data_IF_508963835003
#
_entry.id   IF_508963835003
#
_cell.length_a   1.000
_cell.length_b   1.000
_cell.length_c   1.000
_cell.angle_alpha   90.00
_cell.angle_beta   90.00
_cell.angle_gamma   90.00
#
_symmetry.space_group_name_H-M   'P 1'
#
loop_
_entity.id
_entity.type
_entity.pdbx_description
1 polymer ?
#
# COMPACT_ATOMS: atom_id res chain seq x y z
N UNK A 1 -14.49 -9.96 -39.60
CA UNK A 1 -14.74 -10.08 -38.81
C UNK A 1 -14.06 -11.10 -37.66
N UNK A 2 -13.86 -10.54 -36.84
CA UNK A 2 -12.77 -11.07 -35.81
C UNK A 2 -13.53 -11.73 -34.43
N UNK A 3 -13.98 -12.57 -33.78
CA UNK A 3 -14.22 -13.07 -32.63
C UNK A 3 -13.28 -12.47 -31.57
N UNK A 4 -13.97 -12.12 -30.24
CA UNK A 4 -12.60 -11.89 -29.24
C UNK A 4 -11.80 -12.23 -28.33
N UNK A 5 -10.45 -11.59 -28.07
CA UNK A 5 -10.00 -12.55 -27.58
C UNK A 5 -10.19 -11.97 -26.11
N UNK A 6 -10.91 -12.80 -24.83
CA UNK A 6 -11.33 -13.18 -23.96
C UNK A 6 -9.66 -13.37 -23.25
N UNK A 7 -9.15 -12.30 -22.66
CA UNK A 7 -8.02 -11.72 -22.13
C UNK A 7 -8.70 -12.36 -20.46
N UNK A 8 -8.30 -13.15 -19.87
CA UNK A 8 -7.98 -13.32 -18.29
C UNK A 8 -6.51 -12.91 -18.53
N UNK A 9 -6.44 -11.15 -18.14
CA UNK A 9 -5.56 -9.96 -18.86
C UNK A 9 -4.37 -10.31 -18.09
N UNK A 10 -3.61 -10.50 -18.46
CA UNK A 10 -2.04 -10.98 -17.97
C UNK A 10 -1.57 -9.42 -17.46
N UNK A 11 -0.96 -9.59 -16.50
CA UNK A 11 -0.34 -8.33 -15.33
C UNK A 11 0.59 -8.05 -15.93
N UNK A 12 1.14 -6.96 -16.73
CA UNK A 12 2.12 -6.52 -17.07
C UNK A 12 3.15 -6.80 -16.45
N UNK A 13 4.66 -7.55 -16.81
CA UNK A 13 5.95 -8.03 -16.23
C UNK A 13 5.22 -9.18 -15.28
N UNK A 14 4.20 -9.93 -15.62
CA UNK A 14 3.27 -11.07 -14.52
C UNK A 14 3.76 -11.16 -13.43
N UNK A 15 3.86 -9.43 -12.70
CA UNK A 15 3.62 -8.79 -10.95
C UNK A 15 2.59 -8.64 -10.52
N UNK A 16 2.39 -8.97 -9.36
CA UNK A 16 1.04 -8.29 -9.14
C UNK A 16 0.93 -6.97 -7.93
N UNK A 17 2.38 -6.74 -7.57
CA UNK A 17 2.99 -5.41 -6.84
C UNK A 17 3.36 -4.09 -7.44
N UNK A 18 3.64 -3.27 -7.01
CA UNK A 18 4.11 -2.40 -7.76
C UNK A 18 5.60 -2.25 -7.82
N UNK A 19 6.78 -3.61 -8.24
CA UNK A 19 7.88 -3.96 -8.04
C UNK A 19 8.07 -5.18 -8.87
N UNK A 20 8.33 -5.31 -9.73
CA UNK A 20 9.32 -6.51 -10.36
C UNK A 20 10.49 -7.22 -9.46
N UNK A 21 10.53 -6.68 -8.68
CA UNK A 21 11.25 -7.76 -7.44
C UNK A 21 10.89 -9.40 -7.44
N UNK A 22 11.76 -10.03 -7.63
CA UNK A 22 11.69 -11.49 -7.82
C UNK A 22 10.90 -12.03 -6.52
N UNK A 23 11.27 -12.43 -5.36
CA UNK A 23 11.27 -12.76 -4.41
C UNK A 23 9.73 -12.05 -4.20
N UNK A 24 9.39 -10.82 -4.49
CA UNK A 24 7.48 -10.31 -4.29
C UNK A 24 6.70 -10.43 -5.78
N UNK A 25 7.50 -10.81 -6.60
CA UNK A 25 6.31 -10.97 -7.65
C UNK A 25 5.55 -11.40 -7.81
N UNK A 26 5.35 -13.07 -7.09
CA UNK A 26 3.76 -13.40 -6.66
C UNK A 26 3.44 -13.49 -5.49
N UNK A 27 3.84 -12.61 -4.34
CA UNK A 27 3.07 -12.46 -2.92
C UNK A 27 3.02 -11.22 -2.93
N UNK A 28 1.90 -10.43 -2.26
CA UNK A 28 1.13 -9.27 -2.43
C UNK A 28 2.21 -8.84 -1.03
N UNK A 29 2.55 -7.31 -1.22
CA UNK A 29 3.08 -6.30 -0.17
C UNK A 29 1.69 -6.37 0.54
N UNK A 30 1.91 -6.76 1.68
CA UNK A 30 0.30 -6.15 2.43
C UNK A 30 0.93 -5.16 3.72
N UNK A 31 2.26 -4.65 3.91
CA UNK A 31 2.50 -3.56 4.33
C UNK A 31 3.60 -2.45 3.56
N UNK A 32 3.10 -1.16 3.52
CA UNK A 32 4.13 -0.58 2.58
C UNK A 32 4.71 0.26 3.68
N UNK A 33 5.98 0.95 3.32
CA UNK A 33 7.20 1.49 4.20
C UNK A 33 7.48 2.58 3.65
N UNK A 34 7.69 3.72 4.36
CA UNK A 34 7.91 4.80 3.45
C UNK A 34 9.10 5.60 4.54
N UNK A 35 10.47 5.95 4.31
CA UNK A 35 11.07 6.68 5.22
C UNK A 35 11.47 8.54 4.51
N UNK A 36 11.76 9.00 6.14
CA UNK A 36 11.73 10.64 5.86
C UNK A 36 13.11 10.87 6.26
N UNK A 37 13.81 11.44 6.00
CA UNK A 37 14.69 12.44 6.82
C UNK A 37 13.94 13.20 8.03
N UNK A 38 14.66 13.62 9.53
CA UNK A 38 13.79 14.24 10.12
C UNK A 38 13.79 15.42 9.36
N UNK A 39 12.77 16.17 9.87
CA UNK A 39 12.18 17.85 9.50
C UNK A 39 11.73 17.65 8.20
N UNK A 40 11.80 16.66 7.03
CA UNK A 40 11.35 16.96 5.68
C UNK A 40 9.42 16.93 5.84
N UNK A 41 8.82 16.69 6.99
CA UNK A 41 7.39 16.77 7.39
C UNK A 41 6.45 15.59 6.77
N UNK A 42 5.34 15.59 7.03
CA UNK A 42 4.87 14.57 6.65
C UNK A 42 3.86 14.71 5.45
N UNK A 43 4.10 15.60 4.63
CA UNK A 43 3.20 15.86 3.14
C UNK A 43 4.09 15.11 2.29
N UNK A 44 5.49 14.94 2.05
CA UNK A 44 5.94 13.88 1.21
C UNK A 44 5.45 12.29 1.34
N UNK A 45 5.45 11.77 2.47
CA UNK A 45 4.87 10.63 2.92
C UNK A 45 3.66 9.98 2.80
N UNK A 46 2.64 11.29 3.04
CA UNK A 46 0.99 11.13 2.43
C UNK A 46 0.83 11.18 1.17
N UNK A 47 1.58 12.00 0.36
CA UNK A 47 1.39 11.81 -1.07
C UNK A 47 2.13 10.09 -1.74
N UNK A 48 3.30 10.15 -1.28
CA UNK A 48 3.50 8.69 -1.66
C UNK A 48 2.64 7.61 -1.32
N UNK A 49 2.41 7.62 -0.05
CA UNK A 49 1.97 6.34 0.07
C UNK A 49 -0.03 6.32 -0.12
N UNK A 50 -0.63 7.52 -0.26
CA UNK A 50 -1.77 7.56 -0.94
C UNK A 50 -1.77 7.25 -2.29
N UNK A 51 -0.62 7.72 -3.45
CA UNK A 51 -0.51 7.02 -4.61
C UNK A 51 -0.29 5.31 -4.63
N UNK A 52 0.20 5.40 -3.81
CA UNK A 52 0.79 3.07 -3.56
C UNK A 52 -0.63 2.78 -3.30
N UNK A 53 -1.31 3.44 -2.44
CA UNK A 53 -2.33 2.39 -2.04
C UNK A 53 -3.93 3.05 -2.77
N UNK A 54 -3.67 3.90 -3.89
CA UNK A 54 -4.52 4.25 -4.55
C UNK A 54 -4.42 3.14 -6.12
N UNK A 55 -3.30 2.90 -6.01
CA UNK A 55 -2.98 2.43 -7.34
C UNK A 55 -2.92 0.77 -6.57
N UNK A 56 -2.91 0.24 -5.57
CA UNK A 56 -3.15 -1.33 -5.36
C UNK A 56 -4.61 -1.54 -5.10
N UNK A 57 -5.11 -0.78 -4.32
CA UNK A 57 -6.60 -0.56 -4.33
C UNK A 57 -7.54 -0.93 -5.57
N UNK A 58 -7.23 0.12 -6.43
CA UNK A 58 -7.78 -0.16 -8.02
C UNK A 58 -7.26 -1.38 -8.70
N UNK A 59 -5.95 -1.75 -8.67
CA UNK A 59 -5.85 -2.87 -9.00
C UNK A 59 -6.45 -4.29 -8.22
N UNK A 60 -6.67 -4.35 -6.92
CA UNK A 60 -6.96 -5.37 -6.31
C UNK A 60 -8.83 -5.52 -6.90
N UNK A 61 -9.47 -4.05 -6.58
CA UNK A 61 -10.83 -4.09 -7.30
C UNK A 61 -10.90 -4.49 -8.93
N UNK A 62 -10.17 -4.19 -9.26
CA UNK A 62 -10.12 -5.34 -10.68
C UNK A 62 -9.93 -6.38 -10.99
N UNK A 63 -9.36 -6.95 -10.00
CA UNK A 63 -8.74 -8.32 -9.75
C UNK A 63 -9.64 -8.91 -9.23
N UNK A 64 -10.62 -8.37 -7.89
CA UNK A 64 -11.52 -9.40 -6.83
C UNK A 64 -13.01 -9.31 -7.64
N UNK A 65 -13.14 -8.18 -8.10
CA UNK A 65 -14.72 -7.53 -8.91
C UNK A 65 -14.60 -8.59 -10.37
N UNK A 66 -13.79 -9.39 -10.56
CA UNK A 66 -13.57 -10.69 -11.38
C UNK A 66 -13.97 -12.18 -10.71
N UNK A 67 -13.75 -12.21 -9.71
CA UNK A 67 -13.36 -13.02 -8.65
C UNK A 67 -14.58 -13.31 -7.54
N UNK A 68 -14.37 -12.43 -6.61
CA UNK A 68 -15.56 -12.21 -5.78
C UNK A 68 -15.42 -10.86 -5.06
N UNK A 69 -15.80 -10.72 -3.63
CA UNK A 69 -15.74 -9.54 -2.73
C UNK A 69 -14.17 -9.24 -1.75
N UNK A 70 -14.28 -8.08 -1.51
CA UNK A 70 -13.74 -7.25 -0.48
C UNK A 70 -13.58 -7.86 1.09
N UNK A 71 -14.35 -8.69 1.29
CA UNK A 71 -14.96 -9.00 2.36
C UNK A 71 -13.56 -9.87 3.23
N UNK A 72 -13.14 -8.52 3.99
CA UNK A 72 -12.06 -9.31 5.21
C UNK A 72 -10.94 -7.95 4.78
N UNK A 73 -10.75 -7.48 3.68
CA UNK A 73 -9.77 -6.16 3.43
C UNK A 73 -10.17 -5.28 3.90
N UNK A 74 -10.07 -4.50 5.19
CA UNK A 74 -11.15 -3.19 5.83
C UNK A 74 -9.99 -2.32 5.29
N UNK A 75 -8.66 -2.18 5.20
CA UNK A 75 -7.69 -1.68 5.20
C UNK A 75 -6.68 -2.16 4.69
N UNK A 76 -5.15 -1.30 4.21
CA UNK A 76 -3.94 -1.56 3.61
C UNK A 76 -2.78 -0.87 4.14
N UNK A 77 -2.46 -1.20 5.18
CA UNK A 77 -1.54 -0.64 6.36
C UNK A 77 -0.68 -0.02 5.69
N UNK A 78 0.52 0.44 6.41
CA UNK A 78 1.81 0.99 6.03
C UNK A 78 2.52 2.18 7.34
N UNK A 79 3.38 2.05 7.55
CA UNK A 79 4.27 2.34 8.54
C UNK A 79 4.66 3.22 7.86
N UNK A 80 5.39 4.93 8.65
CA UNK A 80 6.10 6.16 8.36
C UNK A 80 7.40 5.85 9.34
N UNK A 81 8.20 6.08 8.91
CA UNK A 81 9.62 6.53 9.67
C UNK A 81 10.00 7.71 8.86
N UNK A 82 10.09 8.61 10.72
CA UNK A 82 10.28 10.29 10.37
C UNK A 82 11.68 10.23 10.82
N UNK A 83 13.09 9.92 10.65
CA UNK A 83 14.12 9.90 11.56
C UNK A 83 14.09 8.54 12.43
N UNK A 84 13.77 9.23 13.53
CA UNK A 84 13.53 8.06 14.67
C UNK A 84 12.51 7.96 15.39
N UNK A 85 11.65 7.89 14.40
CA UNK A 85 9.90 7.82 15.18
C UNK A 85 8.96 6.87 13.92
N UNK A 86 8.48 5.96 14.33
CA UNK A 86 7.90 5.08 14.13
C UNK A 86 6.07 5.45 14.34
N UNK A 87 5.52 5.62 12.32
CA UNK A 87 4.20 5.79 12.71
C UNK A 87 3.32 4.97 12.04
N UNK A 88 2.41 4.11 12.59
CA UNK A 88 1.49 3.58 11.95
C UNK A 88 0.29 4.37 10.85
N UNK A 89 0.12 3.84 9.85
CA UNK A 89 -0.12 4.62 8.47
C UNK A 89 -1.42 3.26 8.39
N UNK A 90 -2.69 4.23 7.69
CA UNK A 90 -3.56 3.18 6.81
C UNK A 90 -4.35 3.40 5.61
N UNK A 91 -4.85 3.18 4.36
CA UNK A 91 -5.93 3.54 3.79
C UNK A 91 -6.89 3.02 3.89
N UNK A 92 -7.59 3.54 3.78
CA UNK A 92 -9.65 2.31 4.07
C UNK A 92 -10.42 2.90 2.83
N UNK A 93 -10.84 2.56 1.98
CA UNK A 93 -11.64 2.27 0.90
C UNK A 93 -13.12 1.91 0.58
N UNK A 94 -13.86 3.18 0.46
CA UNK A 94 -15.36 3.65 0.24
C UNK A 94 -15.72 4.22 -0.74
N UNK A 95 -16.49 3.76 -1.24
CA UNK A 95 -17.59 4.40 -2.70
C UNK A 95 -15.89 4.71 -3.93
N UNK A 96 -15.02 3.44 -3.88
CA UNK A 96 -14.14 4.22 -4.98
C UNK A 96 -12.63 5.28 -4.27
N UNK A 97 -13.00 5.70 -3.60
CA UNK A 97 -12.35 7.26 -2.38
C UNK A 97 -11.33 6.19 -2.22
N UNK A 98 -9.92 6.27 -1.83
CA UNK A 98 -9.32 6.20 -0.84
C UNK A 98 -9.03 7.32 0.45
N UNK A 99 -9.50 6.68 1.43
CA UNK A 99 -9.08 7.95 2.59
C UNK A 99 -7.99 7.08 3.63
N UNK A 100 -6.59 8.03 3.53
CA UNK A 100 -5.26 8.34 4.02
C UNK A 100 -5.88 8.55 5.81
N UNK A 101 -5.25 7.56 6.55
CA UNK A 101 -5.34 7.53 7.74
C UNK A 101 -3.47 7.91 7.91
N UNK A 102 -3.61 8.73 8.66
CA UNK A 102 -2.00 9.11 9.29
C UNK A 102 -1.67 8.99 10.69
N UNK A 103 0.50 8.85 11.22
CA UNK A 103 0.75 9.18 12.21
C UNK A 103 -0.29 8.93 13.69
N UNK A 104 -0.64 7.54 13.69
CA UNK A 104 -0.19 6.94 14.82
C UNK A 104 0.82 6.36 15.60
N UNK A 105 1.84 7.78 16.32
CA UNK A 105 2.78 7.14 16.22
C UNK A 105 3.31 5.97 17.24
N UNK A 106 3.89 4.65 17.38
CA UNK A 106 3.56 3.41 18.10
C UNK A 106 4.91 3.24 18.58
N UNK A 107 6.17 3.80 17.63
CA UNK A 107 7.57 3.69 18.29
C UNK A 107 8.63 4.38 18.33
N UNK A 108 9.87 4.26 18.96
CA UNK A 108 10.67 5.55 18.74
C UNK A 108 12.43 4.78 18.91
N UNK A 109 12.96 4.98 18.45
CA UNK A 109 14.53 4.68 18.25
C UNK A 109 15.00 5.81 18.53
N UNK A 110 14.70 6.96 19.39
CA UNK A 110 15.42 8.30 19.57
C UNK A 110 16.18 7.55 21.04
N UNK A 111 15.56 6.69 21.95
CA UNK A 111 16.58 6.21 23.30
C UNK A 111 16.35 4.45 23.00
N UNK A 112 16.90 3.57 23.79
CA UNK A 112 17.14 2.43 23.98
C UNK A 112 15.56 2.45 24.71
N UNK A 113 14.53 3.42 25.29
CA UNK A 113 14.34 2.87 26.05
C UNK A 113 12.34 2.82 24.89
N UNK A 114 12.29 3.32 24.11
CA UNK A 114 11.72 3.52 22.75
C UNK A 114 11.91 2.27 21.77
N UNK A 115 11.89 1.24 21.61
CA UNK A 115 12.14 0.13 20.93
C UNK A 115 11.13 -1.03 21.85
N UNK A 116 10.10 -0.73 22.61
CA UNK A 116 9.88 -1.82 23.25
C UNK A 116 8.21 -1.53 22.85
#
# INVERSE_FOLDING_TARGET
MLFPINKAQALPYHVINHTDFLPLRSHPITVSIETKRRGTGSEGAELQLGTWHAAQWNFLQDRIAARGSFEGLDLLPAIVIEGHRWSFAATTRKNRKTVLWLEKLFGSTESSLGVY
#
